data_IF_862817404264
#
_entry.id   IF_862817404264
#
_cell.length_a   1.000
_cell.length_b   1.000
_cell.length_c   1.000
_cell.angle_alpha   90.00
_cell.angle_beta   90.00
_cell.angle_gamma   90.00
#
_symmetry.space_group_name_H-M   'P 1'
#
loop_
_entity.id
_entity.type
_entity.pdbx_description
1 polymer ?
#
# COMPACT_ATOMS: atom_id res chain seq x y z
N UNK A 1 3.88 -12.78 14.84
CA UNK A 1 2.89 -13.42 14.21
C UNK A 1 1.87 -12.50 14.83
N UNK A 2 2.23 -12.62 16.54
CA UNK A 2 0.61 -12.10 17.15
C UNK A 2 0.37 -11.21 17.10
N UNK A 3 1.27 -9.70 16.96
CA UNK A 3 0.83 -8.55 17.18
C UNK A 3 0.52 -7.95 15.22
N UNK A 4 0.69 -9.14 14.28
CA UNK A 4 0.45 -8.76 12.71
C UNK A 4 -1.56 -9.23 13.31
N UNK A 5 -0.98 -10.38 13.13
CA UNK A 5 -2.57 -10.61 13.26
C UNK A 5 -3.89 -9.57 14.05
N UNK A 6 -3.18 -9.25 15.26
CA UNK A 6 -4.08 -8.10 16.34
C UNK A 6 -4.09 -6.95 15.19
N UNK A 7 -3.23 -6.57 14.53
CA UNK A 7 -3.33 -5.37 13.44
C UNK A 7 -4.46 -5.71 12.41
N UNK A 8 -4.54 -7.03 11.76
CA UNK A 8 -5.04 -7.42 11.14
C UNK A 8 -6.76 -7.34 10.92
N UNK A 9 -6.82 -7.81 12.93
CA UNK A 9 -8.14 -7.98 12.54
C UNK A 9 -9.07 -6.63 13.58
N UNK A 10 -8.15 -5.69 14.16
CA UNK A 10 -8.61 -4.12 14.04
C UNK A 10 -8.81 -3.89 13.29
N UNK A 11 -8.08 -3.80 11.78
CA UNK A 11 -8.57 -3.12 10.55
C UNK A 11 -9.69 -3.46 9.34
N UNK A 12 -9.53 -4.62 9.83
CA UNK A 12 -10.85 -5.65 9.19
C UNK A 12 -12.22 -5.29 10.32
N UNK A 13 -11.88 -4.83 11.61
CA UNK A 13 -13.44 -4.40 12.38
C UNK A 13 -13.32 -2.73 12.13
N UNK A 14 -12.61 -1.94 11.98
CA UNK A 14 -12.77 -0.49 11.52
C UNK A 14 -12.99 -0.21 9.98
N UNK A 15 -12.83 -1.08 8.79
CA UNK A 15 -13.09 -1.48 7.72
C UNK A 15 -14.21 -2.44 7.25
N UNK A 16 -14.78 -2.88 8.09
CA UNK A 16 -15.93 -3.97 8.03
C UNK A 16 -16.95 -3.62 6.92
N UNK A 17 -17.03 -1.98 6.86
CA UNK A 17 -18.67 -1.78 6.04
C UNK A 17 -17.98 -1.66 4.57
N UNK A 18 -16.54 -1.27 4.40
CA UNK A 18 -16.13 -0.35 3.04
C UNK A 18 -15.55 -1.53 2.57
N UNK A 19 -14.70 -2.84 3.42
CA UNK A 19 -14.67 -4.42 3.04
C UNK A 19 -15.55 -4.73 2.15
N UNK A 20 -16.92 -5.00 2.67
CA UNK A 20 -18.06 -5.48 1.93
C UNK A 20 -18.58 -4.88 0.91
N UNK A 21 -18.39 -3.49 0.64
CA UNK A 21 -18.44 -2.89 -0.74
C UNK A 21 -16.96 -2.98 -1.33
N UNK A 22 -15.84 -3.42 -1.13
CA UNK A 22 -14.93 -3.88 -1.79
C UNK A 22 -15.06 -5.19 -2.73
N UNK A 23 -15.59 -6.26 -1.64
CA UNK A 23 -15.50 -7.42 -2.15
C UNK A 23 -16.80 -7.56 -2.98
N UNK A 24 -18.14 -6.48 -2.53
CA UNK A 24 -19.38 -6.85 -3.32
C UNK A 24 -18.43 -6.37 -5.04
N UNK A 25 -17.77 -4.90 -5.27
CA UNK A 25 -17.51 -4.48 -6.15
C UNK A 25 -16.37 -5.45 -7.18
N UNK A 26 -15.24 -6.45 -6.35
CA UNK A 26 -14.31 -7.30 -6.86
C UNK A 26 -15.37 -8.92 -7.23
N UNK A 27 -16.48 -9.21 -6.61
CA UNK A 27 -16.69 -10.18 -7.14
C UNK A 27 -17.78 -9.49 -8.70
N UNK A 28 -18.20 -8.42 -8.58
CA UNK A 28 -18.51 -8.10 -9.88
C UNK A 28 -17.52 -8.15 -10.88
N UNK A 29 -16.84 -7.35 -10.79
CA UNK A 29 -15.92 -7.27 -11.80
C UNK A 29 -15.11 -8.78 -12.07
N UNK A 30 -14.58 -9.52 -11.58
CA UNK A 30 -14.40 -10.58 -11.61
C UNK A 30 -15.51 -11.66 -12.58
N UNK A 31 -16.92 -11.38 -12.16
CA UNK A 31 -17.70 -12.12 -13.12
C UNK A 31 -17.68 -11.39 -14.49
N UNK A 32 -17.72 -9.72 -14.60
CA UNK A 32 -17.17 -9.08 -16.33
C UNK A 32 -16.33 -9.64 -16.74
N UNK A 33 -15.04 -9.75 -16.06
CA UNK A 33 -14.05 -9.51 -17.10
C UNK A 33 -13.05 -11.04 -17.11
N UNK A 34 -14.16 -12.13 -16.63
CA UNK A 34 -13.57 -13.78 -16.23
C UNK A 34 -12.40 -13.90 -15.76
N UNK A 35 -12.23 -13.06 -14.62
CA UNK A 35 -10.67 -13.44 -13.93
C UNK A 35 -11.32 -14.38 -12.63
N UNK A 36 -9.87 -14.44 -12.18
CA UNK A 36 -10.39 -15.66 -10.75
C UNK A 36 -9.73 -14.38 -9.70
N UNK A 37 -10.61 -14.84 -8.73
CA UNK A 37 -9.76 -14.15 -7.66
C UNK A 37 -8.75 -14.78 -6.67
N UNK A 38 -7.61 -14.40 -5.88
CA UNK A 38 -7.20 -15.02 -5.49
C UNK A 38 -7.66 -15.68 -3.93
N UNK A 39 -7.10 -16.73 -4.20
CA UNK A 39 -7.87 -18.07 -3.16
C UNK A 39 -7.52 -17.89 -1.75
N UNK A 40 -6.35 -16.85 -1.86
CA UNK A 40 -5.87 -16.42 -0.07
C UNK A 40 -7.20 -15.51 0.53
N UNK A 41 -7.93 -15.98 1.77
CA UNK A 41 -9.19 -15.24 2.23
C UNK A 41 -7.98 -14.10 2.66
N UNK A 42 -6.65 -14.27 3.40
CA UNK A 42 -6.35 -13.36 4.09
C UNK A 42 -5.84 -12.28 3.01
N UNK A 43 -5.56 -12.63 2.26
CA UNK A 43 -4.52 -11.75 0.69
C UNK A 43 -5.93 -11.12 0.52
N UNK A 44 -7.23 -11.63 0.03
CA UNK A 44 -8.04 -10.90 -0.35
C UNK A 44 -8.73 -9.27 0.89
N UNK A 45 -8.77 -9.92 2.18
CA UNK A 45 -9.26 -9.10 2.89
C UNK A 45 -8.33 -7.88 3.21
N UNK A 46 -7.30 -8.52 3.01
CA UNK A 46 -5.71 -6.95 2.85
C UNK A 46 -6.20 -6.31 2.22
N UNK A 47 -6.62 -7.19 0.51
CA UNK A 47 -6.19 -5.62 -0.37
C UNK A 47 -7.14 -4.90 -0.50
N UNK A 48 -8.55 -5.64 0.10
CA UNK A 48 -9.83 -4.81 0.19
C UNK A 48 -9.64 -4.09 1.50
N UNK A 49 -8.77 -4.53 2.81
CA UNK A 49 -8.81 -3.50 3.74
C UNK A 49 -7.56 -2.32 3.35
N UNK A 50 -6.93 -2.52 2.29
CA UNK A 50 -6.04 -0.91 1.74
C UNK A 50 -6.52 -0.39 0.70
N UNK A 51 -7.46 -1.06 -0.03
CA UNK A 51 -8.45 -0.22 -1.07
C UNK A 51 -9.35 0.46 -0.17
N UNK A 52 -9.81 0.35 0.90
CA UNK A 52 -10.51 0.98 1.91
C UNK A 52 -9.53 2.45 2.04
N UNK A 53 -8.34 2.16 2.26
CA UNK A 53 -7.50 3.12 3.04
C UNK A 53 -7.06 3.92 2.40
N UNK A 54 -6.49 3.38 1.11
CA UNK A 54 -6.88 4.26 -0.35
C UNK A 54 -7.56 5.57 -0.67
N UNK A 55 -9.04 5.23 -0.65
CA UNK A 55 -9.70 5.40 -0.53
C UNK A 55 -10.02 6.95 0.37
N UNK A 56 -10.02 6.13 1.67
CA UNK A 56 -9.95 7.35 2.92
C UNK A 56 -8.85 8.48 2.70
N UNK A 57 -7.64 7.84 2.90
CA UNK A 57 -6.44 8.67 2.32
C UNK A 57 -6.34 9.47 1.24
N UNK A 58 -6.52 8.82 0.31
CA UNK A 58 -6.22 10.15 -1.40
C UNK A 58 -7.63 10.17 -1.94
N UNK A 59 -8.94 9.79 -1.42
CA UNK A 59 -10.01 10.44 -1.79
C UNK A 59 -10.94 9.01 -3.00
N UNK A 60 -9.68 8.24 -3.49
CA UNK A 60 -10.12 7.84 -4.80
C UNK A 60 -9.31 6.48 -4.19
N UNK A 61 -9.54 5.10 -5.11
CA UNK A 61 -9.50 3.72 -5.28
C UNK A 61 -8.31 3.58 -5.74
N UNK A 62 -7.31 4.14 -5.36
CA UNK A 62 -5.82 3.79 -6.11
C UNK A 62 -5.48 2.52 -5.85
N UNK A 63 -4.54 1.82 -6.75
CA UNK A 63 -4.40 0.45 -6.65
C UNK A 63 -3.25 0.41 -5.34
N UNK A 64 -3.49 -0.35 -4.29
CA UNK A 64 -2.85 -0.81 -3.12
C UNK A 64 -1.41 -0.95 -2.98
N UNK A 65 -1.10 -1.54 -4.10
CA UNK A 65 0.52 -1.66 -4.46
C UNK A 65 0.94 -0.74 -4.49
N UNK A 66 0.83 0.94 -5.04
CA UNK A 66 1.41 1.92 -5.57
C UNK A 66 1.01 3.21 -4.66
N UNK A 67 1.64 4.10 -4.66
CA UNK A 67 1.13 5.49 -3.92
C UNK A 67 0.75 6.12 -5.00
N UNK A 68 0.08 7.48 -4.98
CA UNK A 68 0.10 8.52 -6.21
C UNK A 68 1.33 8.96 -6.45
N UNK A 69 1.19 8.99 -8.12
CA UNK A 69 2.61 8.96 -8.38
C UNK A 69 2.88 11.00 -9.06
N UNK A 70 2.12 11.14 -8.52
CA UNK A 70 1.89 12.86 -8.56
C UNK A 70 1.69 13.30 -10.05
N UNK A 71 1.62 12.55 -10.99
CA UNK A 71 1.25 12.11 -12.09
C UNK A 71 -0.17 12.25 -12.60
N UNK A 72 -1.08 13.33 -12.68
CA UNK A 72 -2.70 12.95 -13.29
C UNK A 72 -2.78 12.00 -13.99
N UNK A 73 -2.31 11.54 -15.41
CA UNK A 73 -2.17 10.98 -16.30
C UNK A 73 -2.23 9.37 -15.81
N UNK A 74 -1.03 9.06 -15.26
CA UNK A 74 -0.46 8.37 -14.94
C UNK A 74 -1.74 7.46 -13.25
N UNK A 75 -1.52 8.64 -12.57
CA UNK A 75 -2.53 8.02 -11.50
C UNK A 75 -4.30 7.42 -11.91
N UNK A 76 -4.88 8.39 -12.93
CA UNK A 76 -5.89 7.77 -13.14
C UNK A 76 -5.94 6.26 -13.55
N UNK A 77 -4.48 5.90 -14.76
CA UNK A 77 -4.52 4.47 -14.74
C UNK A 77 -4.12 3.73 -14.09
N UNK A 78 -3.60 4.26 -12.58
CA UNK A 78 -3.39 3.44 -11.48
C UNK A 78 -4.78 3.00 -10.72
N UNK A 79 -6.04 3.94 -11.01
CA UNK A 79 -6.92 3.37 -10.48
C UNK A 79 -7.43 1.97 -10.25
N UNK A 80 -8.15 1.21 -9.13
CA UNK A 80 -8.42 -0.10 -9.29
C UNK A 80 -9.82 -0.40 -9.75
N UNK A 81 -10.14 -1.11 -11.36
CA UNK A 81 -9.14 -1.93 -11.45
C UNK A 81 -7.88 -0.82 -12.44
N UNK A 82 -6.57 -0.76 -12.33
CA UNK A 82 -5.46 -0.14 -13.22
C UNK A 82 -5.29 -0.70 -14.22
N UNK A 83 -5.21 -0.12 -15.50
CA UNK A 83 -5.30 -0.29 -17.00
C UNK A 83 -4.21 -1.45 -17.22
N UNK A 84 -3.27 -1.77 -16.14
CA UNK A 84 -2.00 -2.46 -16.12
C UNK A 84 -2.66 -3.79 -16.01
N UNK A 85 -3.78 -4.22 -15.32
CA UNK A 85 -4.27 -5.54 -15.10
C UNK A 85 -4.56 -6.84 -16.34
N UNK A 86 -4.18 -6.09 -17.50
CA UNK A 86 -4.31 -7.29 -18.81
C UNK A 86 -3.16 -7.56 -19.05
N UNK A 87 -2.48 -6.33 -19.11
CA UNK A 87 -0.98 -6.69 -19.16
C UNK A 87 -0.18 -7.82 -18.20
N UNK A 88 -0.23 -7.47 -17.10
CA UNK A 88 0.56 -8.09 -15.99
C UNK A 88 -0.10 -9.49 -16.07
N UNK A 89 -1.49 -9.66 -16.01
CA UNK A 89 -2.15 -11.01 -16.25
C UNK A 89 -1.63 -12.05 -17.15
N UNK A 90 -1.31 -11.04 -18.25
CA UNK A 90 -0.69 -11.97 -19.36
C UNK A 90 0.60 -12.80 -19.47
N UNK A 91 1.37 -11.85 -18.27
CA UNK A 91 3.10 -11.32 -17.96
C UNK A 91 2.92 -13.02 -16.84
N UNK A 92 2.22 -12.36 -15.93
CA UNK A 92 2.42 -12.95 -14.52
C UNK A 92 1.33 -14.07 -14.20
N UNK A 93 0.14 -14.43 -15.05
CA UNK A 93 -0.75 -15.04 -13.92
C UNK A 93 -1.79 -14.21 -13.34
N UNK A 94 -0.83 -12.93 -12.56
CA UNK A 94 -2.35 -12.30 -11.81
C UNK A 94 -1.36 -10.76 -12.06
N UNK A 95 -2.70 -10.01 -11.37
CA UNK A 95 -2.18 -8.57 -11.38
C UNK A 95 -1.31 -8.32 -10.37
N UNK A 96 -0.55 -6.95 -10.72
CA UNK A 96 0.64 -6.66 -9.41
C UNK A 96 0.56 -7.27 -8.31
N UNK A 97 -0.56 -6.77 -7.70
CA UNK A 97 -0.83 -6.85 -5.98
C UNK A 97 -1.71 -8.30 -6.33
N UNK A 98 -1.86 -9.10 -7.26
CA UNK A 98 -2.41 -10.67 -6.85
C UNK A 98 -3.57 -10.65 -6.29
N UNK A 99 -4.46 -9.68 -6.65
CA UNK A 99 -5.99 -9.48 -6.21
C UNK A 99 -6.68 -10.62 -7.35
N UNK A 100 -6.70 -10.48 -8.51
CA UNK A 100 -6.91 -11.01 -9.62
C UNK A 100 -5.94 -12.03 -10.61
N UNK A 101 -6.26 -13.06 -11.13
CA UNK A 101 -5.81 -13.73 -11.88
C UNK A 101 -6.00 -14.48 -13.33
N UNK A 102 -5.82 -14.96 -13.74
CA UNK A 102 -5.77 -16.26 -14.80
C UNK A 102 -7.12 -17.17 -14.36
N UNK A 103 -8.37 -17.45 -14.84
CA UNK A 103 -9.26 -18.34 -14.51
C UNK A 103 -8.25 -20.00 -14.40
N UNK A 104 -7.32 -20.07 -15.16
CA UNK A 104 -6.77 -21.35 -15.57
C UNK A 104 -5.62 -21.29 -14.18
N UNK A 105 -5.04 -20.29 -13.86
CA UNK A 105 -3.96 -20.14 -12.80
C UNK A 105 -4.33 -20.90 -11.39
N UNK A 106 -3.61 -22.34 -11.76
CA UNK A 106 -3.14 -23.33 -10.83
C UNK A 106 -2.46 -22.97 -9.33
N UNK A 107 -2.18 -23.69 -8.32
CA UNK A 107 -1.81 -23.04 -7.03
C UNK A 107 -0.72 -22.83 -7.41
N UNK A 108 0.36 -23.29 -8.09
CA UNK A 108 1.81 -23.11 -8.07
C UNK A 108 1.60 -22.05 -8.83
N UNK A 109 0.62 -21.51 -9.37
CA UNK A 109 1.18 -19.76 -10.27
C UNK A 109 0.78 -18.82 -9.01
N UNK A 110 -0.37 -19.01 -8.26
CA UNK A 110 -0.33 -18.23 -7.23
C UNK A 110 0.53 -17.91 -6.09
N UNK A 111 0.85 -19.07 -5.71
CA UNK A 111 2.49 -19.31 -5.09
C UNK A 111 3.83 -18.70 -5.62
N UNK A 112 4.01 -18.76 -7.15
CA UNK A 112 4.91 -18.04 -7.76
C UNK A 112 4.85 -16.68 -7.66
N UNK A 113 3.42 -16.21 -7.93
CA UNK A 113 2.86 -14.55 -7.56
C UNK A 113 3.17 -14.24 -6.21
N UNK A 114 2.65 -15.17 -5.49
CA UNK A 114 3.29 -14.84 -4.04
C UNK A 114 4.46 -14.20 -3.70
N UNK A 115 5.17 -15.43 -4.03
CA UNK A 115 7.00 -15.17 -4.29
C UNK A 115 7.22 -14.16 -4.66
N UNK A 116 6.66 -13.57 -5.62
CA UNK A 116 7.39 -12.13 -6.49
C UNK A 116 7.16 -10.93 -5.75
N UNK A 117 5.69 -10.97 -5.52
CA UNK A 117 5.25 -10.04 -4.55
C UNK A 117 6.32 -9.78 -3.39
N UNK A 118 6.46 -10.64 -2.49
CA UNK A 118 7.53 -10.68 -1.52
C UNK A 118 8.93 -10.31 -1.93
N UNK A 119 9.16 -10.98 -2.81
CA UNK A 119 10.96 -10.61 -3.16
C UNK A 119 10.91 -8.37 -3.72
N UNK A 120 9.39 -8.50 -4.17
CA UNK A 120 9.42 -6.83 -4.70
C UNK A 120 9.62 -6.33 -2.86
N UNK A 121 8.29 -6.66 -1.92
CA UNK A 121 8.29 -5.71 -1.24
C UNK A 121 8.89 -6.31 0.09
N UNK A 122 9.63 -7.34 0.62
CA UNK A 122 9.99 -7.62 1.65
C UNK A 122 11.98 -7.77 1.52
N UNK A 123 12.17 -6.38 1.03
CA UNK A 123 13.20 -6.01 0.95
C UNK A 123 14.23 -5.58 2.74
N UNK A 124 15.06 -5.27 2.30
CA UNK A 124 15.81 -5.00 3.70
C UNK A 124 15.58 -3.60 3.52
N UNK A 125 15.14 -2.47 5.10
CA UNK A 125 14.46 -0.94 4.90
C UNK A 125 16.41 -0.52 5.12
N UNK A 126 16.64 0.71 4.49
CA UNK A 126 17.62 1.58 5.01
C UNK A 126 17.38 2.66 6.41
N UNK A 127 16.93 1.90 7.25
CA UNK A 127 16.99 2.60 8.39
C UNK A 127 17.97 2.78 9.70
N UNK A 128 18.48 3.88 9.91
CA UNK A 128 19.60 4.30 10.71
C UNK A 128 19.66 5.35 11.60
N UNK A 129 20.24 4.86 12.71
CA UNK A 129 19.47 6.07 13.77
C UNK A 129 17.96 6.99 13.65
N UNK A 130 17.17 6.00 13.77
CA UNK A 130 15.55 6.57 13.62
C UNK A 130 15.00 7.40 12.38
N UNK A 131 16.15 7.20 10.81
CA UNK A 131 16.27 7.84 10.40
C UNK A 131 16.16 6.76 8.96
N UNK A 132 14.93 7.32 8.00
CA UNK A 132 14.51 5.65 6.72
C UNK A 132 14.71 6.48 5.75
N UNK A 133 15.72 6.02 4.78
CA UNK A 133 16.20 6.73 3.15
C UNK A 133 15.01 5.61 2.53
N UNK A 134 13.85 5.70 2.29
CA UNK A 134 13.16 5.62 1.16
C UNK A 134 13.23 5.76 -0.45
N UNK A 135 14.74 6.05 -0.19
CA UNK A 135 15.70 6.13 -1.93
C UNK A 135 16.11 5.18 -2.40
N UNK A 136 16.86 5.52 -3.99
CA UNK A 136 17.26 4.13 -5.17
C UNK A 136 16.67 2.58 -4.81
N UNK A 137 15.26 2.80 -4.35
CA UNK A 137 14.41 1.61 -4.84
C UNK A 137 14.38 1.19 -6.40
N UNK A 138 14.97 -0.17 -6.83
CA UNK A 138 14.16 -0.41 -8.40
C UNK A 138 12.95 0.32 -8.80
N UNK A 139 12.30 0.34 -10.34
CA UNK A 139 11.35 1.04 -10.66
C UNK A 139 10.68 -0.13 -11.28
N UNK A 140 9.39 -0.22 -10.80
CA UNK A 140 8.17 -1.17 -12.16
C UNK A 140 8.14 -0.98 -12.91
N UNK A 141 8.46 -2.13 -14.07
CA UNK A 141 8.90 -2.44 -15.59
C UNK A 141 7.27 -1.31 -16.02
N UNK A 142 6.23 -1.31 -15.33
CA UNK A 142 4.84 -0.88 -15.97
C UNK A 142 4.65 0.38 -15.89
N UNK A 143 4.83 0.97 -14.44
CA UNK A 143 4.49 2.64 -13.93
C UNK A 143 5.84 3.37 -14.00
N UNK A 144 7.09 2.71 -14.03
CA UNK A 144 8.06 3.25 -13.38
C UNK A 144 7.84 4.29 -12.57
N UNK A 145 7.88 3.60 -11.05
CA UNK A 145 7.76 3.90 -9.92
C UNK A 145 8.46 3.32 -9.13
N UNK A 146 8.79 3.48 -7.34
CA UNK A 146 9.50 2.66 -7.07
C UNK A 146 8.82 1.99 -6.64
N UNK A 147 9.74 0.33 -6.03
CA UNK A 147 9.08 -0.66 -5.70
C UNK A 147 10.33 -1.36 -4.60
N UNK A 148 9.87 -1.55 -3.32
CA UNK A 148 8.52 -0.76 -2.82
C UNK A 148 8.58 1.15 -2.37
N UNK A 149 7.72 1.57 -2.88
CA UNK A 149 7.49 2.92 -2.35
C UNK A 149 7.75 3.39 -1.63
N UNK A 150 7.78 4.84 -0.70
CA UNK A 150 7.89 5.42 0.40
C UNK A 150 6.85 5.17 1.17
N UNK A 151 5.65 4.97 1.01
CA UNK A 151 4.39 4.70 1.44
C UNK A 151 4.38 3.31 2.42
N UNK A 152 5.03 2.17 1.26
CA UNK A 152 5.02 0.48 1.83
C UNK A 152 6.38 0.42 2.34
N UNK A 153 7.88 1.12 2.45
CA UNK A 153 8.86 0.91 3.05
C UNK A 153 8.21 2.04 4.50
N UNK A 154 7.77 2.97 4.67
CA UNK A 154 6.58 3.25 6.17
C UNK A 154 5.96 2.29 6.69
N UNK A 155 5.06 1.79 5.97
CA UNK A 155 4.40 0.41 6.20
C UNK A 155 5.02 -0.65 7.29
N UNK A 156 5.89 -0.85 6.09
CA UNK A 156 6.67 -2.29 6.58
C UNK A 156 7.76 -1.66 8.02
N UNK A 157 8.07 -0.68 7.92
CA UNK A 157 9.18 -0.29 9.13
C UNK A 157 7.86 0.24 10.57
N UNK A 158 6.72 0.54 10.26
CA UNK A 158 6.02 0.31 11.62
C UNK A 158 5.57 -0.99 12.02
N UNK A 159 5.95 -1.99 11.52
CA UNK A 159 5.51 -3.46 11.85
C UNK A 159 6.64 -3.72 13.53
N UNK A 160 8.12 -2.89 13.18
CA UNK A 160 9.09 -3.19 14.37
C UNK A 160 9.41 -1.85 14.83
N UNK A 161 9.14 -0.93 13.81
CA UNK A 161 9.73 1.05 14.92
C UNK A 161 9.00 0.97 16.14
N UNK A 162 9.72 1.12 17.41
CA UNK A 162 9.17 1.24 18.51
C UNK A 162 9.11 3.22 19.13
N UNK A 163 9.72 3.50 18.08
CA UNK A 163 10.08 5.17 18.80
C UNK A 163 8.79 6.00 18.49
N UNK A 164 8.78 6.73 19.46
CA UNK A 164 7.70 8.25 18.99
C UNK A 164 7.76 8.97 17.41
N UNK A 165 8.83 8.87 17.14
CA UNK A 165 9.22 9.81 15.72
C UNK A 165 9.99 9.06 14.71
N UNK A 166 9.38 9.38 13.64
CA UNK A 166 10.58 8.38 12.23
C UNK A 166 11.22 9.43 11.39
N UNK A 167 12.49 10.07 11.08
CA UNK A 167 12.60 10.96 10.02
C UNK A 167 12.68 10.07 8.78
N UNK A 168 12.26 10.48 7.56
CA UNK A 168 12.04 10.03 6.35
C UNK A 168 13.00 10.49 5.79
N UNK A 169 13.91 10.12 4.71
CA UNK A 169 14.50 10.71 3.38
C UNK A 169 13.55 10.59 2.26
N UNK A 170 13.47 11.45 1.18
CA UNK A 170 12.37 10.76 0.12
C UNK A 170 13.07 11.71 -1.54
N UNK A 171 12.54 11.32 -2.41
CA UNK A 171 13.21 11.60 -3.58
C UNK A 171 12.26 12.74 -4.15
N UNK A 172 11.17 12.66 -4.36
CA UNK A 172 10.03 13.48 -4.98
C UNK A 172 9.54 14.23 -3.98
N UNK A 173 8.89 15.81 -4.40
CA UNK A 173 7.87 16.10 -3.83
C UNK A 173 6.26 15.62 -3.68
N UNK A 174 6.07 14.72 -4.25
CA UNK A 174 4.16 13.81 -4.08
C UNK A 174 4.72 12.82 -3.18
N UNK A 175 5.77 12.59 -3.10
CA UNK A 175 6.08 11.28 -1.65
C UNK A 175 5.69 11.63 -0.29
N UNK A 176 6.22 13.45 -0.21
CA UNK A 176 6.33 14.25 0.67
C UNK A 176 4.76 14.48 0.88
N UNK A 177 4.16 15.05 -0.43
CA UNK A 177 2.89 15.18 -0.27
C UNK A 177 2.16 13.68 0.44
N UNK A 178 1.97 12.56 -0.06
CA UNK A 178 1.77 11.44 0.24
C UNK A 178 1.53 11.34 1.51
N UNK A 179 2.94 11.10 2.19
CA UNK A 179 2.89 11.22 3.29
C UNK A 179 2.13 12.18 4.35
N UNK A 180 1.88 13.56 3.86
CA UNK A 180 1.54 14.44 4.59
C UNK A 180 -0.16 14.04 4.87
N UNK A 181 -0.52 13.60 3.57
CA UNK A 181 -2.02 13.10 3.63
C UNK A 181 -1.96 11.98 4.49
N UNK A 182 -0.97 11.17 4.33
CA UNK A 182 -0.93 9.43 5.40
C UNK A 182 -1.09 10.28 6.71
N UNK A 183 0.00 11.24 6.87
CA UNK A 183 -0.18 11.51 8.53
C UNK A 183 -1.35 12.40 9.26
N UNK A 184 -2.30 13.08 8.04
CA UNK A 184 -3.59 13.59 8.25
C UNK A 184 -4.30 12.53 8.86
N UNK A 185 -4.98 11.84 7.82
CA UNK A 185 -5.20 10.19 7.95
C UNK A 185 -5.06 9.38 9.15
N UNK A 186 -3.75 9.38 9.88
CA UNK A 186 -3.34 8.05 10.77
C UNK A 186 -3.36 9.45 12.31
N UNK A 187 -3.53 11.01 12.39
CA UNK A 187 -3.34 11.64 13.05
C UNK A 187 -2.03 11.70 13.37
N UNK A 188 -0.99 11.75 12.90
CA UNK A 188 0.38 11.87 13.07
C UNK A 188 0.80 13.41 12.60
N UNK A 189 1.52 13.76 13.76
CA UNK A 189 2.23 14.94 13.46
C UNK A 189 3.43 15.10 12.27
N UNK A 190 3.51 16.04 11.94
CA UNK A 190 3.82 15.71 10.28
C UNK A 190 4.78 17.48 10.29
N UNK A 191 6.28 17.46 9.85
CA UNK A 191 7.06 18.42 9.43
C UNK A 191 8.05 17.78 8.05
N UNK A 192 8.33 18.78 7.29
CA UNK A 192 9.15 18.98 5.97
C UNK A 192 10.27 19.64 6.31
N UNK A 193 11.32 19.29 5.24
CA UNK A 193 12.61 20.50 5.39
C UNK A 193 12.92 19.62 3.86
N UNK A 194 13.01 21.35 3.06
CA UNK A 194 13.75 20.46 1.91
C UNK A 194 14.78 21.20 1.65
N UNK A 195 15.66 20.38 1.16
CA UNK A 195 17.35 20.28 0.25
C UNK A 195 17.61 20.13 -0.49
N UNK A 196 18.99 20.24 -0.87
CA UNK A 196 19.52 20.47 -2.55
C UNK A 196 18.35 19.58 -3.56
N UNK A 197 18.90 18.43 -2.35
CA UNK A 197 18.76 17.09 -3.35
C UNK A 197 17.87 15.74 -3.15
N UNK A 198 17.31 16.25 -1.66
CA UNK A 198 16.12 15.46 -1.22
C UNK A 198 15.33 15.97 -0.01
N UNK A 199 14.19 15.84 0.24
CA UNK A 199 13.47 16.27 1.18
C UNK A 199 13.34 14.95 2.50
N UNK A 200 13.55 16.07 3.43
CA UNK A 200 13.36 15.59 4.74
C UNK A 200 12.20 15.29 5.52
N UNK A 201 11.45 14.64 5.96
CA UNK A 201 9.73 14.60 6.60
C UNK A 201 10.33 13.76 8.17
N UNK A 202 9.63 14.43 9.25
CA UNK A 202 9.53 13.83 10.45
C UNK A 202 7.95 13.51 11.09
N UNK A 203 8.06 12.07 10.89
CA UNK A 203 6.58 11.85 11.49
C UNK A 203 6.84 11.61 13.17
N UNK A 204 6.06 11.96 14.10
CA UNK A 204 5.51 12.32 15.15
C UNK A 204 4.37 11.39 15.56
N UNK A 205 4.36 9.92 16.11
CA UNK A 205 3.39 9.42 16.44
C UNK A 205 3.14 9.64 17.92
N UNK A 206 1.67 9.80 17.74
CA UNK A 206 1.24 9.55 19.31
C UNK A 206 1.49 8.72 20.12
N UNK A 207 1.07 8.72 21.07
CA UNK A 207 1.84 7.68 22.21
C UNK A 207 0.82 6.70 22.14
N UNK A 208 -0.29 6.89 21.44
CA UNK A 208 -1.37 5.53 21.34
C UNK A 208 -1.23 5.19 19.98
N UNK A 209 -1.28 6.03 18.99
CA UNK A 209 -1.09 5.43 17.79
C UNK A 209 0.28 4.27 17.41
N UNK A 210 1.46 4.21 18.61
CA UNK A 210 1.94 3.11 18.33
C UNK A 210 1.49 2.09 18.53
N UNK A 211 0.36 2.04 18.78
CA UNK A 211 -0.69 0.65 18.66
C UNK A 211 -1.58 0.78 18.00
N UNK A 212 -1.69 1.22 16.56
CA UNK A 212 -2.76 1.38 15.67
C UNK A 212 -4.22 1.84 16.04
N UNK A 213 -4.28 2.66 16.84
CA UNK A 213 -5.58 3.30 17.41
C UNK A 213 -5.77 4.90 16.77
N UNK A 214 -6.22 5.25 15.67
CA UNK A 214 -6.67 6.39 15.25
C UNK A 214 -7.87 5.45 15.06
N UNK A 215 -8.60 6.25 15.99
CA UNK A 215 -10.10 5.97 16.20
C UNK A 215 -11.07 7.13 16.14
N UNK A 216 -10.38 7.97 15.86
CA UNK A 216 -11.61 9.34 15.67
C UNK A 216 -11.29 10.13 14.70
N UNK A 217 -12.05 10.64 13.81
CA UNK A 217 -12.68 11.86 13.23
C UNK A 217 -13.37 11.79 11.64
N UNK A 218 -14.96 11.02 12.74
CA UNK A 218 -15.73 11.47 11.70
C UNK A 218 -16.38 12.74 12.81
N UNK A 219 -16.58 13.61 12.02
CA UNK A 219 -17.63 14.75 11.92
C UNK A 219 -18.78 15.04 11.15
#
# INVERSE_FOLDING_TARGET
MLKMMIGFFKDLWKYRDQVKKQDRWIQKYTTQKNYALNPSWMMTTNLEIWLSEMEATFGKRYCPCFEPSGDAQLDKKMLCPCEFIEDEIKEYGTCHCALFGSTDLNKAGWKASSKRLMGEYQVPLNLKDGVLDTRGMPLDGHRNLPIPDAMHQLKSTLNSYSDNTLKMILANEYEVANLEKIASYRGYGFTKEAKEDCYKVTLQFNSDCSKGSCSSCGS
#
